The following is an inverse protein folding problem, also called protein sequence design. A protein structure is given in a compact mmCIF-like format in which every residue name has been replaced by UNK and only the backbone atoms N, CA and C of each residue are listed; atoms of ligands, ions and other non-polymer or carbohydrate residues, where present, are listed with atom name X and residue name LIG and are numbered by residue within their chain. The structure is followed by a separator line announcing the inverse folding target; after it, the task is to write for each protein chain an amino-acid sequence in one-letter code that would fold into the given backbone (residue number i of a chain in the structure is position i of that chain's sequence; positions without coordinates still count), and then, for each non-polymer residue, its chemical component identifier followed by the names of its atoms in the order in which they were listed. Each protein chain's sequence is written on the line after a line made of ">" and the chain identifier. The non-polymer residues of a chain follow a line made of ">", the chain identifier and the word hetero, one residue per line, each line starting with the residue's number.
data_IF_772433032754
#
_entry.id   IF_772433032754
#
_cell.length_a   1.000
_cell.length_b   1.000
_cell.length_c   1.000
_cell.angle_alpha   90.00
_cell.angle_beta   90.00
_cell.angle_gamma   90.00
#
_symmetry.space_group_name_H-M   'P 1'
#
loop_
_entity.id
_entity.type
_entity.pdbx_description
1 polymer ?
#
# COMPACT_ATOMS: atom_id res chain seq x y z
N UNK A 1 5.20 1.49 -80.50
CA UNK A 1 6.50 2.32 -79.49
C UNK A 1 6.42 1.83 -77.79
N UNK A 2 6.07 0.85 -76.85
CA UNK A 2 6.19 0.39 -75.41
C UNK A 2 7.08 1.15 -74.88
N UNK A 3 6.88 1.97 -73.89
CA UNK A 3 7.49 2.87 -72.99
C UNK A 3 7.31 2.02 -71.68
N UNK A 4 8.23 1.37 -71.77
CA UNK A 4 7.82 0.37 -69.95
C UNK A 4 8.83 1.27 -69.26
N UNK A 5 7.85 1.92 -67.98
CA UNK A 5 8.53 2.77 -66.73
C UNK A 5 9.32 1.64 -65.84
N UNK A 6 10.48 1.97 -65.20
CA UNK A 6 10.99 1.15 -64.50
C UNK A 6 10.39 1.51 -63.41
N UNK A 7 10.19 0.40 -62.27
CA UNK A 7 9.35 0.09 -60.83
C UNK A 7 10.39 1.36 -60.06
N UNK A 8 9.88 2.40 -59.53
CA UNK A 8 10.73 3.32 -58.50
C UNK A 8 11.00 2.87 -57.12
N UNK A 9 12.16 2.51 -56.71
CA UNK A 9 12.53 1.80 -55.37
C UNK A 9 12.13 2.53 -54.32
N UNK A 10 10.68 3.70 -54.76
CA UNK A 10 10.23 4.33 -53.73
C UNK A 10 9.71 4.15 -52.28
N UNK A 11 9.07 2.76 -52.37
CA UNK A 11 8.83 1.96 -51.42
C UNK A 11 9.58 1.11 -50.70
N UNK A 12 10.55 0.73 -50.77
CA UNK A 12 11.89 0.25 -50.24
C UNK A 12 12.75 1.61 -48.82
N UNK A 13 12.62 2.72 -49.40
CA UNK A 13 13.15 3.60 -48.90
C UNK A 13 12.10 3.85 -47.36
N UNK A 14 10.96 4.13 -47.76
CA UNK A 14 9.85 4.91 -47.18
C UNK A 14 9.64 3.18 -45.66
N UNK A 15 9.65 2.06 -46.52
CA UNK A 15 9.67 1.54 -45.46
C UNK A 15 11.05 0.93 -44.24
N UNK A 16 12.23 1.68 -45.01
CA UNK A 16 12.93 1.73 -44.07
C UNK A 16 13.10 2.74 -42.75
N UNK A 17 12.43 3.67 -43.37
CA UNK A 17 11.78 5.14 -42.23
C UNK A 17 10.84 4.27 -41.52
N UNK A 18 10.07 4.00 -42.00
CA UNK A 18 8.87 3.40 -41.07
C UNK A 18 9.71 2.60 -39.95
N UNK A 19 10.48 1.27 -40.51
CA UNK A 19 11.20 0.97 -39.32
C UNK A 19 12.22 1.43 -38.58
N UNK A 20 12.98 2.36 -39.09
CA UNK A 20 14.03 3.44 -37.98
C UNK A 20 13.28 4.10 -37.14
N UNK A 21 12.03 4.55 -37.71
CA UNK A 21 10.76 5.04 -36.68
C UNK A 21 10.40 4.42 -35.18
N UNK A 22 10.14 3.17 -36.01
CA UNK A 22 9.43 2.39 -34.95
C UNK A 22 10.49 2.03 -33.52
N UNK A 23 11.92 1.71 -34.60
CA UNK A 23 13.02 1.21 -33.67
C UNK A 23 13.27 1.98 -32.48
N UNK A 24 13.38 3.36 -32.99
CA UNK A 24 13.56 4.58 -31.89
C UNK A 24 12.33 4.99 -31.24
N UNK A 25 11.31 4.36 -31.46
CA UNK A 25 10.02 4.60 -30.81
C UNK A 25 10.22 3.56 -29.39
N UNK A 26 10.11 2.16 -30.59
CA UNK A 26 10.47 1.03 -28.93
C UNK A 26 11.55 1.44 -27.98
N UNK A 27 12.70 1.90 -28.37
CA UNK A 27 14.11 1.96 -27.61
C UNK A 27 13.39 3.57 -26.76
N UNK A 28 12.51 4.47 -26.81
CA UNK A 28 12.12 5.58 -26.23
C UNK A 28 11.71 4.67 -25.02
N UNK A 29 10.47 4.03 -25.30
CA UNK A 29 9.56 3.53 -24.60
C UNK A 29 10.23 2.58 -23.33
N UNK A 30 11.03 1.64 -23.98
CA UNK A 30 12.37 1.40 -22.79
C UNK A 30 12.68 1.76 -21.96
N UNK A 31 13.04 3.09 -22.22
CA UNK A 31 13.65 3.98 -21.51
C UNK A 31 12.38 4.10 -20.03
N UNK A 32 11.55 4.69 -20.17
CA UNK A 32 10.36 5.19 -19.93
C UNK A 32 9.85 4.04 -19.08
N UNK A 33 9.70 3.09 -19.87
CA UNK A 33 9.17 1.69 -18.92
C UNK A 33 10.28 1.83 -17.69
N UNK A 34 11.19 1.23 -18.12
CA UNK A 34 12.44 1.01 -17.18
C UNK A 34 12.40 1.76 -16.03
N UNK A 35 12.37 3.67 -16.08
CA UNK A 35 12.46 4.31 -15.42
C UNK A 35 11.17 4.30 -14.43
N UNK A 36 9.82 4.26 -14.63
CA UNK A 36 8.83 4.21 -13.70
C UNK A 36 8.37 2.64 -13.38
N UNK A 37 8.99 1.48 -13.83
CA UNK A 37 9.29 0.27 -13.07
C UNK A 37 10.31 0.41 -12.11
N UNK A 38 11.41 0.97 -12.19
CA UNK A 38 12.45 1.61 -10.92
C UNK A 38 11.92 2.31 -9.60
N UNK A 39 10.51 3.33 -10.59
CA UNK A 39 10.22 4.07 -9.45
C UNK A 39 8.88 3.47 -8.35
N UNK A 40 8.28 2.57 -9.26
CA UNK A 40 6.92 1.75 -8.53
C UNK A 40 7.59 0.80 -8.07
N UNK A 41 9.52 0.36 -8.00
CA UNK A 41 9.76 -0.56 -7.05
C UNK A 41 9.92 0.36 -5.78
N UNK A 42 10.59 1.00 -5.93
CA UNK A 42 11.02 2.13 -4.97
C UNK A 42 9.54 2.32 -3.61
N UNK A 43 8.60 2.86 -4.22
CA UNK A 43 7.09 2.88 -3.51
C UNK A 43 6.83 1.99 -3.45
N UNK A 44 6.63 0.82 -3.76
CA UNK A 44 6.47 -0.53 -3.10
C UNK A 44 7.16 -0.64 -2.08
N UNK A 45 8.43 -0.40 -1.96
CA UNK A 45 9.48 -0.97 -0.86
C UNK A 45 8.84 -0.11 0.47
N UNK A 46 8.89 1.22 0.02
CA UNK A 46 8.34 2.29 0.79
C UNK A 46 6.84 1.65 1.58
N UNK A 47 6.02 1.56 0.82
CA UNK A 47 4.77 1.05 1.34
C UNK A 47 4.69 0.04 2.23
N UNK A 48 5.28 -1.21 2.12
CA UNK A 48 5.62 -1.93 2.70
C UNK A 48 6.12 -1.45 3.89
N UNK A 49 7.18 -1.02 4.09
CA UNK A 49 7.69 -0.16 5.13
C UNK A 49 6.99 0.32 5.99
N UNK A 50 6.14 1.48 5.41
CA UNK A 50 4.74 1.77 6.50
C UNK A 50 3.93 0.64 7.23
N UNK A 51 3.81 0.13 6.25
CA UNK A 51 2.83 -1.35 6.48
C UNK A 51 3.05 -1.93 7.80
N UNK A 52 4.62 -2.20 7.62
CA UNK A 52 4.95 -3.27 9.22
C UNK A 52 5.74 -2.08 10.28
N UNK A 53 5.72 -0.93 10.04
CA UNK A 53 5.66 0.48 10.88
C UNK A 53 4.34 0.13 11.60
N UNK A 54 3.03 0.14 10.94
CA UNK A 54 1.47 0.35 11.02
C UNK A 54 1.49 -0.87 12.35
N UNK A 55 2.13 -1.88 11.77
CA UNK A 55 1.50 -3.36 12.12
C UNK A 55 2.37 -3.18 13.90
N UNK A 56 3.69 -2.78 14.03
CA UNK A 56 4.59 -2.56 15.31
C UNK A 56 3.48 -1.47 16.34
N UNK A 57 3.24 -0.18 15.70
CA UNK A 57 2.37 0.43 16.52
C UNK A 57 1.19 -0.22 16.74
N UNK A 58 0.34 -0.79 16.14
CA UNK A 58 -1.03 -1.61 16.42
C UNK A 58 -0.22 -2.44 17.70
N UNK A 59 0.43 -2.98 17.70
CA UNK A 59 0.85 -3.83 18.45
C UNK A 59 1.11 -3.53 20.20
N UNK A 60 1.97 -2.37 19.80
CA UNK A 60 2.67 -1.34 21.06
C UNK A 60 0.91 -0.60 21.50
N UNK A 61 0.04 -0.66 21.02
CA UNK A 61 -1.30 0.45 21.44
C UNK A 61 -2.13 -0.62 22.12
N UNK A 62 -2.10 -1.90 21.05
CA UNK A 62 -2.91 -3.45 21.98
C UNK A 62 -2.36 -3.51 23.23
N UNK A 63 -0.61 -3.70 23.28
CA UNK A 63 -0.21 -3.72 24.72
C UNK A 63 -0.62 -2.91 25.47
N UNK A 64 -0.32 -1.37 25.12
CA UNK A 64 -0.48 -0.89 26.52
C UNK A 64 -2.28 0.25 26.56
N UNK A 65 -3.21 -0.95 25.48
CA UNK A 65 -4.40 -0.79 26.27
C UNK A 65 -4.65 -2.27 27.24
N UNK A 66 -4.13 -3.23 27.07
CA UNK A 66 -4.28 -4.08 27.51
C UNK A 66 -3.30 -4.63 29.18
N UNK A 67 -2.29 -3.27 29.09
CA UNK A 67 -1.95 -2.79 30.45
C UNK A 67 -2.77 -1.98 30.84
N UNK A 68 -3.47 -1.08 30.52
CA UNK A 68 -4.35 -0.16 31.43
C UNK A 68 -5.87 -0.65 31.78
N UNK A 69 -6.13 -2.01 30.89
CA UNK A 69 -7.44 -2.77 30.97
C UNK A 69 -7.23 -3.74 31.37
N UNK A 70 -6.15 -4.28 32.25
CA UNK A 70 -5.60 -5.67 33.34
C UNK A 70 -6.29 -5.70 33.83
N UNK A 71 -6.59 -6.90 34.74
CA UNK A 71 -7.85 -6.53 36.42
C UNK A 71 -7.07 -5.91 37.66
N UNK A 72 -5.60 -6.17 37.44
CA UNK A 72 -4.77 -5.97 38.56
C UNK A 72 -4.62 -3.97 38.60
N UNK A 73 -4.50 -3.21 37.04
CA UNK A 73 -4.50 -2.03 37.09
C UNK A 73 -5.87 -1.42 37.76
N UNK A 74 -6.90 -2.13 36.99
CA UNK A 74 -8.36 -1.54 37.21
C UNK A 74 -8.72 -1.55 38.65
N UNK A 75 -7.85 -2.98 39.27
CA UNK A 75 -8.29 -3.03 41.00
C UNK A 75 -7.89 -2.42 41.83
N UNK A 76 -6.54 -1.74 41.03
CA UNK A 76 -5.45 -0.49 42.23
C UNK A 76 -6.30 1.02 41.81
N UNK A 77 -6.96 1.36 40.60
CA UNK A 77 -7.68 2.15 39.90
C UNK A 77 -9.07 2.28 40.99
N UNK A 78 -9.57 1.26 41.27
CA UNK A 78 -10.56 1.24 42.02
C UNK A 78 -10.33 1.49 43.57
N UNK A 79 -9.57 1.00 44.28
CA UNK A 79 -9.31 1.08 45.25
C UNK A 79 -9.07 2.87 45.39
N UNK A 80 -8.05 3.52 44.64
CA UNK A 80 -7.78 4.65 44.50
C UNK A 80 -8.69 5.39 44.46
N UNK A 81 -9.90 5.14 43.82
CA UNK A 81 -11.08 5.94 43.56
C UNK A 81 -12.20 5.47 44.72
N UNK A 82 -11.33 4.96 45.74
CA UNK A 82 -12.60 4.56 46.99
C UNK A 82 -13.61 3.17 46.21
N UNK A 83 -13.43 3.01 45.13
CA UNK A 83 -14.26 1.78 45.40
C UNK A 83 -14.21 0.41 45.43
N UNK A 84 -14.96 -0.23 46.00
CA UNK A 84 -15.06 -1.56 47.03
C UNK A 84 -15.62 -2.70 45.92
N UNK A 85 -14.83 -3.89 45.65
CA UNK A 85 -15.23 -5.14 45.05
C UNK A 85 -16.73 -6.00 46.19
N UNK A 86 -17.91 -5.34 45.50
CA UNK A 86 -19.24 -5.79 45.86
C UNK A 86 -18.73 -7.27 45.24
N UNK A 87 -19.22 -8.15 46.59
CA UNK A 87 -19.44 -9.96 46.06
C UNK A 87 -20.89 -10.23 45.93
N UNK A 88 -21.77 -9.22 46.31
CA UNK A 88 -23.51 -9.46 46.45
C UNK A 88 -24.22 -8.56 46.13
N UNK A 89 -24.14 -7.97 44.91
CA UNK A 89 -24.86 -6.36 44.37
C UNK A 89 -26.35 -6.98 44.46
N UNK A 90 -26.85 -6.00 45.61
CA UNK A 90 -28.28 -6.27 46.06
C UNK A 90 -29.07 -5.41 45.16
N UNK A 91 -28.19 -4.65 44.10
CA UNK A 91 -28.86 -3.43 43.12
C UNK A 91 -29.33 -4.18 41.55
N UNK A 92 -28.71 -5.46 41.69
CA UNK A 92 -29.42 -6.48 40.37
C UNK A 92 -30.66 -6.58 40.34
N UNK A 93 -31.12 -6.20 41.71
CA UNK A 93 -32.96 -6.62 42.16
C UNK A 93 -33.63 -4.99 41.99
N UNK A 94 -33.13 -4.05 42.44
CA UNK A 94 -33.31 -2.49 42.14
C UNK A 94 -33.93 -2.17 40.90
N UNK A 95 -33.16 -2.73 39.27
CA UNK A 95 -33.63 -2.24 38.08
C UNK A 95 -35.06 -2.94 37.64
N UNK A 96 -35.37 -3.98 38.14
CA UNK A 96 -36.64 -4.63 37.57
C UNK A 96 -38.14 -4.34 38.21
N UNK A 97 -38.39 -3.19 38.82
CA UNK A 97 -39.05 -2.44 39.29
C UNK A 97 -39.59 -1.04 38.63
#
# INVERSE_FOLDING_TARGET
>A
MTVIQPNKIKSLTHLIFIFGFILVFMASLSVVFYSRTVSLRHDMATAQKEIDDMKVKNAELKNSFYSLVDSGELEKLATEKGLINDKNPQWEFASQY
#
